data_IF_421279049600
#
_entry.id   IF_421279049600
#
_cell.length_a   1.000
_cell.length_b   1.000
_cell.length_c   1.000
_cell.angle_alpha   90.00
_cell.angle_beta   90.00
_cell.angle_gamma   90.00
#
_symmetry.space_group_name_H-M   'P 1'
#
loop_
_entity.id
_entity.type
_entity.pdbx_description
1 polymer ?
#
# COMPACT_ATOMS: atom_id res chain seq x y z
N UNK A 1 -13.92 8.55 -14.27
CA UNK A 1 -13.17 8.67 -14.97
C UNK A 1 -11.68 8.09 -14.49
N UNK A 2 -10.94 7.14 -15.23
CA UNK A 2 -9.86 6.46 -14.56
C UNK A 2 -8.75 8.01 -14.45
N UNK A 3 -8.68 8.43 -15.09
CA UNK A 3 -8.14 9.92 -14.11
C UNK A 3 -8.48 10.62 -12.92
N UNK A 4 -9.74 10.39 -12.88
CA UNK A 4 -10.23 11.10 -11.59
C UNK A 4 -10.10 9.51 -10.13
N UNK A 5 -10.54 8.28 -10.90
CA UNK A 5 -9.64 7.67 -9.85
C UNK A 5 -8.23 7.61 -9.67
N UNK A 6 -7.54 7.71 -10.35
CA UNK A 6 -6.05 8.11 -10.31
C UNK A 6 -5.79 9.51 -9.35
N UNK A 7 -6.50 10.01 -9.59
CA UNK A 7 -5.90 11.42 -9.31
C UNK A 7 -6.11 11.61 -7.63
N UNK A 8 -7.54 10.72 -7.07
CA UNK A 8 -7.86 10.22 -5.71
C UNK A 8 -6.92 9.38 -4.99
N UNK A 9 -6.98 8.03 -5.85
CA UNK A 9 -5.99 7.47 -4.84
C UNK A 9 -4.48 8.37 -5.00
N UNK A 10 -3.98 9.08 -5.40
CA UNK A 10 -2.28 9.72 -5.76
C UNK A 10 -2.75 10.90 -4.39
N UNK A 11 -3.99 11.69 -4.37
CA UNK A 11 -4.11 12.87 -2.96
C UNK A 11 -4.02 11.44 -1.69
N UNK A 12 -5.09 10.66 -1.74
CA UNK A 12 -5.30 10.11 -0.73
C UNK A 12 -4.15 9.71 -0.33
N UNK A 13 -2.92 8.81 -1.25
CA UNK A 13 -1.40 8.17 -1.04
C UNK A 13 -1.04 9.62 -0.37
N UNK A 14 -0.85 10.29 -1.22
CA UNK A 14 0.34 11.82 -0.60
C UNK A 14 -0.13 12.26 0.73
N UNK A 15 -1.28 12.08 1.34
CA UNK A 15 -2.37 12.78 2.91
C UNK A 15 -1.40 11.66 3.42
N UNK A 16 -1.88 9.82 2.87
CA UNK A 16 -1.48 9.00 4.34
C UNK A 16 -0.12 8.81 3.89
N UNK A 17 1.35 9.36 3.40
CA UNK A 17 2.33 9.55 4.16
C UNK A 17 2.89 10.57 4.71
N UNK A 18 1.70 11.48 4.22
CA UNK A 18 2.71 12.83 5.86
C UNK A 18 1.79 12.85 7.16
N UNK A 19 0.63 11.82 6.97
CA UNK A 19 -0.04 11.80 8.12
C UNK A 19 -0.22 10.26 9.07
N UNK A 20 0.26 9.14 8.43
CA UNK A 20 0.48 8.15 9.07
C UNK A 20 1.58 7.06 9.05
N UNK A 21 2.14 6.54 9.58
CA UNK A 21 3.22 5.82 9.58
C UNK A 21 3.60 5.01 8.82
N UNK A 22 3.97 4.44 7.93
CA UNK A 22 4.51 3.28 6.82
C UNK A 22 4.00 1.57 7.10
N UNK A 23 3.47 1.79 8.68
CA UNK A 23 2.93 0.42 8.98
C UNK A 23 1.22 0.50 9.11
N UNK A 24 0.64 2.08 8.94
CA UNK A 24 -1.00 2.10 9.50
C UNK A 24 -1.50 1.36 9.14
N UNK A 25 -2.60 0.57 8.95
CA UNK A 25 -3.47 -0.20 8.19
C UNK A 25 -4.30 0.58 7.28
N UNK A 26 -4.16 1.60 6.98
CA UNK A 26 -5.46 2.64 6.52
C UNK A 26 -4.13 2.73 4.91
N UNK A 27 -2.88 3.39 5.30
CA UNK A 27 -1.87 3.13 4.92
C UNK A 27 -1.39 2.23 3.74
N UNK A 28 -0.90 0.61 4.65
CA UNK A 28 -0.81 -0.26 3.40
C UNK A 28 -2.51 -0.44 2.80
N UNK A 29 -3.12 -0.39 3.63
CA UNK A 29 -4.44 -1.17 2.71
C UNK A 29 -4.44 0.06 1.08
N UNK A 30 -4.59 1.49 1.60
CA UNK A 30 -4.99 2.14 0.71
C UNK A 30 -3.73 1.80 -0.61
N UNK A 31 -1.85 1.86 -0.08
CA UNK A 31 -1.31 1.03 -1.05
C UNK A 31 -1.57 -0.34 -2.03
N UNK A 32 -2.16 -1.05 -1.02
CA UNK A 32 -2.56 -2.50 -2.00
C UNK A 32 -3.53 -1.95 -2.75
N UNK A 33 -4.84 -1.74 -3.08
CA UNK A 33 -6.10 -0.79 -3.97
C UNK A 33 -4.91 -0.17 -4.83
N UNK A 34 -4.14 0.96 -4.65
CA UNK A 34 -3.53 1.29 -5.43
C UNK A 34 -2.80 0.77 -6.71
N UNK A 35 -2.17 -0.29 -5.88
CA UNK A 35 -1.08 -1.37 -6.89
C UNK A 35 -1.89 -2.28 -7.42
N UNK A 36 -3.29 -2.76 -6.90
CA UNK A 36 -4.16 -3.28 -7.87
C UNK A 36 -4.76 -2.56 -8.63
N UNK A 37 -5.18 -1.05 -8.87
CA UNK A 37 -5.97 -0.10 -9.72
C UNK A 37 -4.47 -0.33 -10.85
N UNK A 38 -3.53 -0.01 -10.86
CA UNK A 38 -2.00 0.43 -11.58
C UNK A 38 -2.01 -1.49 -12.62
N UNK A 39 -2.34 -2.35 -11.59
CA UNK A 39 -2.33 -3.48 -12.31
C UNK A 39 -3.50 -3.61 -13.17
N UNK A 40 -4.66 -3.91 -12.65
CA UNK A 40 -6.01 -4.33 -13.42
C UNK A 40 -6.19 -3.03 -14.12
N UNK A 41 -6.44 -1.90 -13.90
CA UNK A 41 -7.29 -0.71 -14.66
C UNK A 41 -6.39 -0.27 -15.29
N UNK A 42 -5.00 0.26 -14.84
CA UNK A 42 -4.01 0.92 -16.06
C UNK A 42 -3.00 -0.01 -16.74
N UNK A 43 -3.22 -1.50 -16.70
CA UNK A 43 -2.12 -2.23 -17.55
C UNK A 43 -0.94 -2.11 -17.07
N UNK A 44 -0.67 -1.47 -16.09
CA UNK A 44 0.73 -1.22 -15.86
C UNK A 44 1.36 -1.99 -14.64
N UNK A 45 2.12 -3.31 -14.65
CA UNK A 45 2.58 -3.98 -13.75
C UNK A 45 3.78 -3.53 -13.44
N UNK A 46 4.37 -2.68 -14.09
CA UNK A 46 5.97 -2.40 -13.20
C UNK A 46 5.33 -1.23 -12.50
N UNK A 47 4.70 -0.36 -12.63
CA UNK A 47 4.13 0.39 -11.66
C UNK A 47 3.38 0.04 -10.35
N UNK A 48 2.66 -1.01 -10.47
CA UNK A 48 2.21 -1.51 -9.62
C UNK A 48 3.02 -2.52 -8.82
N UNK A 49 3.93 -3.46 -9.32
CA UNK A 49 4.98 -3.75 -8.39
C UNK A 49 5.98 -2.66 -7.66
N UNK A 50 6.39 -1.65 -8.18
CA UNK A 50 6.64 -0.84 -7.67
C UNK A 50 6.24 -0.34 -6.52
N UNK A 51 4.77 -0.03 -6.22
CA UNK A 51 4.18 0.72 -5.06
C UNK A 51 4.21 -0.42 -4.32
N UNK A 52 3.54 -1.60 -4.45
CA UNK A 52 3.96 -2.34 -3.75
C UNK A 52 4.82 -3.21 -2.55
N UNK A 53 5.77 -3.11 -3.71
CA UNK A 53 7.46 -3.49 -2.74
C UNK A 53 7.68 -1.89 -2.14
N UNK A 54 7.75 -0.58 -2.50
CA UNK A 54 7.83 0.43 -1.93
C UNK A 54 7.41 0.36 -0.47
N UNK A 55 5.82 0.27 -0.47
CA UNK A 55 5.31 0.04 0.89
C UNK A 55 5.41 -1.01 1.58
N UNK A 56 5.67 -2.11 1.17
CA UNK A 56 5.87 -3.45 1.93
C UNK A 56 7.60 -3.55 2.66
N UNK A 57 8.33 -2.51 2.00
CA UNK A 57 9.94 -2.08 2.45
C UNK A 57 9.59 -1.48 3.75
N UNK A 58 8.80 -0.48 3.36
CA UNK A 58 8.90 0.65 4.37
C UNK A 58 8.22 -0.02 5.77
N UNK A 59 7.22 -0.44 5.56
CA UNK A 59 6.20 -0.79 6.71
C UNK A 59 7.26 -2.19 7.47
N UNK A 60 8.08 -2.93 6.83
CA UNK A 60 9.16 -3.61 7.35
C UNK A 60 9.75 -2.99 8.07
N UNK A 61 10.62 -2.01 7.69
CA UNK A 61 11.52 -1.31 8.15
C UNK A 61 10.90 -0.24 10.07
N UNK A 62 9.54 0.37 9.62
CA UNK A 62 8.93 0.15 10.97
C UNK A 62 8.26 -0.32 12.06
N UNK A 63 8.30 -1.86 11.63
CA UNK A 63 7.36 -3.20 11.84
C UNK A 63 7.76 -3.35 13.64
N UNK A 64 8.65 -2.77 13.86
CA UNK A 64 9.52 -3.20 15.32
C UNK A 64 8.69 -1.74 16.45
N UNK A 65 8.25 -0.54 15.62
CA UNK A 65 7.16 0.34 16.58
C UNK A 65 6.21 0.55 16.82
N UNK A 66 5.62 -0.78 15.95
CA UNK A 66 3.89 -0.93 16.67
C UNK A 66 3.44 -1.94 17.86
N UNK A 67 2.36 -1.40 18.44
CA UNK A 67 2.01 -1.52 19.12
C UNK A 67 0.67 -3.27 18.70
N UNK A 68 0.60 -3.85 19.86
CA UNK A 68 0.48 -5.25 19.56
C UNK A 68 -0.94 -5.31 18.78
N UNK A 69 -1.82 -4.37 19.19
CA UNK A 69 -3.30 -4.38 18.84
C UNK A 69 -3.32 -4.11 16.64
N UNK A 70 -2.27 -3.32 16.82
CA UNK A 70 -1.92 -2.51 15.53
C UNK A 70 -1.34 -3.54 14.63
N UNK A 71 -0.26 -4.50 15.22
CA UNK A 71 0.47 -5.56 14.84
C UNK A 71 0.04 -6.48 13.67
N UNK A 72 -1.67 -6.83 14.34
CA UNK A 72 -2.42 -8.41 13.38
C UNK A 72 -2.41 -7.51 12.63
N UNK A 73 -3.23 -6.46 12.18
CA UNK A 73 -3.51 -5.94 11.13
C UNK A 73 -2.83 -5.48 10.29
N UNK A 74 -1.33 -4.61 10.73
CA UNK A 74 -0.72 -4.42 9.87
C UNK A 74 0.09 -5.55 8.92
N UNK A 75 0.09 -6.37 10.01
CA UNK A 75 1.13 -7.99 9.04
C UNK A 75 0.37 -8.61 8.29
N UNK A 76 -1.09 -8.65 8.38
CA UNK A 76 -2.31 -9.43 6.96
C UNK A 76 -2.05 -8.82 6.37
N UNK A 77 -2.26 -6.83 6.61
CA UNK A 77 -2.56 -6.47 4.85
C UNK A 77 -0.82 -6.69 4.36
N UNK A 78 0.24 -6.48 4.90
CA UNK A 78 1.55 -6.81 4.49
C UNK A 78 2.05 -8.37 3.97
N UNK A 79 1.12 -9.34 4.37
CA UNK A 79 0.86 -10.55 3.66
C UNK A 79 -0.08 -10.82 2.33
N UNK A 80 -1.07 -9.81 2.71
CA UNK A 80 -1.91 -9.95 0.82
C UNK A 80 -1.00 -8.53 0.19
N UNK A 81 -0.21 -8.01 0.73
CA UNK A 81 0.72 -7.12 -0.45
C UNK A 81 2.06 -8.04 -1.17
N UNK A 82 2.45 -8.68 -0.19
CA UNK A 82 3.23 -9.64 -0.64
C UNK A 82 3.11 -10.89 -1.19
N UNK A 83 1.41 -11.32 -1.31
CA UNK A 83 0.66 -12.11 -1.94
C UNK A 83 0.41 -11.76 -3.88
N UNK A 84 0.70 -10.44 -3.37
CA UNK A 84 0.11 -9.88 -5.04
C UNK A 84 0.67 -9.63 -5.05
N UNK A 85 2.60 -9.70 -5.13
CA UNK A 85 3.57 -9.31 -6.03
C UNK A 85 4.06 -10.78 -6.23
N UNK A 86 3.43 -11.92 -5.95
CA UNK A 86 4.03 -13.19 -6.55
C UNK A 86 2.93 -13.51 -7.94
N UNK A 87 2.46 -12.68 -8.10
CA UNK A 87 0.89 -12.91 -9.15
C UNK A 87 1.66 -12.03 -10.62
#
# INVERSE_FOLDING_TARGET
>A
TIENSQGAYQEAFDISKKEMQPTHPIRLGLALNFSVFYYEILNNPELACTLAKTAFDEAIAELDTLNEDSYKDSTLIMQLLRDNLTV
#
